data_IF_265777303960
#
_entry.id   IF_265777303960
#
_cell.length_a   1.000
_cell.length_b   1.000
_cell.length_c   1.000
_cell.angle_alpha   90.00
_cell.angle_beta   90.00
_cell.angle_gamma   90.00
#
_symmetry.space_group_name_H-M   'P 1'
#
loop_
_entity.id
_entity.type
_entity.pdbx_description
1 polymer ?
#
# COMPACT_ATOMS: atom_id res chain seq x y z
N UNK A 1 10.22 -3.80 -43.84
CA UNK A 1 10.82 -3.18 -42.66
C UNK A 1 9.99 -3.57 -41.64
N UNK A 2 10.56 -4.02 -41.08
CA UNK A 2 9.86 -4.82 -39.62
C UNK A 2 10.59 -3.82 -38.25
N UNK A 3 9.73 -2.83 -37.43
CA UNK A 3 9.67 -2.44 -36.13
C UNK A 3 8.91 -2.41 -35.36
N UNK A 4 7.74 -3.49 -34.87
CA UNK A 4 6.33 -3.93 -34.65
C UNK A 4 6.72 -4.55 -33.46
N UNK A 5 7.81 -5.70 -33.99
CA UNK A 5 7.86 -6.90 -32.67
C UNK A 5 8.25 -6.85 -31.38
N UNK A 6 9.41 -5.49 -31.46
CA UNK A 6 10.61 -5.29 -30.13
C UNK A 6 9.74 -4.40 -29.01
N UNK A 7 8.87 -4.01 -28.84
CA UNK A 7 8.43 -3.34 -27.78
C UNK A 7 7.64 -4.43 -26.78
N UNK A 8 7.05 -4.96 -27.18
CA UNK A 8 5.87 -6.09 -26.65
C UNK A 8 6.29 -7.00 -25.39
N UNK A 9 8.18 -7.42 -26.27
CA UNK A 9 9.46 -8.02 -25.73
C UNK A 9 9.86 -7.40 -24.26
N UNK A 10 9.76 -6.12 -24.39
CA UNK A 10 10.82 -5.07 -23.67
C UNK A 10 9.76 -4.62 -22.25
N UNK A 11 8.60 -4.83 -22.82
CA UNK A 11 7.66 -4.46 -21.44
C UNK A 11 7.30 -6.03 -20.59
N UNK A 12 7.61 -7.04 -21.51
CA UNK A 12 7.64 -8.24 -20.73
C UNK A 12 8.49 -8.42 -19.63
N UNK A 13 9.70 -8.24 -20.07
CA UNK A 13 10.81 -8.21 -19.71
C UNK A 13 11.21 -7.49 -18.19
N UNK A 14 10.81 -5.97 -18.44
CA UNK A 14 10.54 -4.70 -17.50
C UNK A 14 9.34 -5.09 -16.37
N UNK A 15 8.48 -5.62 -16.67
CA UNK A 15 7.77 -6.55 -15.59
C UNK A 15 7.86 -7.50 -15.16
N UNK A 16 9.02 -8.57 -15.82
CA UNK A 16 9.33 -9.49 -15.24
C UNK A 16 10.68 -9.21 -13.98
N UNK A 17 11.09 -8.35 -14.38
CA UNK A 17 12.43 -7.62 -13.21
C UNK A 17 12.35 -6.78 -12.20
N UNK A 18 10.78 -6.43 -12.19
CA UNK A 18 10.29 -5.46 -11.50
C UNK A 18 9.48 -6.60 -9.93
N UNK A 19 9.50 -7.71 -10.93
CA UNK A 19 8.85 -8.83 -9.73
C UNK A 19 9.60 -9.43 -9.20
N UNK A 20 10.60 -10.02 -9.69
CA UNK A 20 12.11 -10.21 -9.53
C UNK A 20 12.53 -9.45 -7.89
N UNK A 21 12.84 -7.82 -8.04
CA UNK A 21 12.90 -7.13 -7.54
C UNK A 21 12.02 -7.23 -6.15
N UNK A 22 10.98 -6.99 -6.35
CA UNK A 22 9.77 -7.18 -4.97
C UNK A 22 10.37 -8.25 -4.66
N UNK A 23 10.49 -9.38 -5.09
CA UNK A 23 10.75 -10.93 -4.10
C UNK A 23 12.00 -10.58 -3.47
N UNK A 24 12.62 -10.31 -3.82
CA UNK A 24 14.04 -9.98 -3.10
C UNK A 24 14.13 -8.99 -2.30
N UNK A 25 13.47 -8.22 -2.38
CA UNK A 25 12.77 -7.17 -1.09
C UNK A 25 12.06 -7.52 -0.25
N UNK A 26 11.14 -8.50 -0.23
CA UNK A 26 10.15 -9.48 0.58
C UNK A 26 10.98 -10.32 1.43
N UNK A 27 11.56 -11.13 0.75
CA UNK A 27 12.87 -12.10 1.14
C UNK A 27 13.48 -11.13 2.37
N UNK A 28 14.59 -10.17 1.87
CA UNK A 28 15.35 -9.49 2.68
C UNK A 28 14.45 -9.00 3.76
N UNK A 29 13.38 -8.41 3.98
CA UNK A 29 12.68 -7.74 5.09
C UNK A 29 12.38 -8.89 5.84
N UNK A 30 11.59 -10.01 5.28
CA UNK A 30 11.78 -11.05 6.07
C UNK A 30 12.67 -11.47 6.79
N UNK A 31 14.22 -11.75 5.96
CA UNK A 31 15.38 -12.04 6.95
C UNK A 31 15.60 -11.39 7.82
N UNK A 32 15.55 -9.58 7.88
CA UNK A 32 15.34 -8.45 9.04
C UNK A 32 14.49 -8.75 10.03
N UNK A 33 13.11 -9.32 9.50
CA UNK A 33 12.52 -9.23 11.36
C UNK A 33 12.64 -10.90 11.64
N UNK A 34 13.57 -11.68 11.14
CA UNK A 34 14.34 -13.08 11.66
C UNK A 34 15.18 -12.21 12.31
N UNK A 35 16.13 -11.58 12.37
CA UNK A 35 17.34 -11.20 13.07
C UNK A 35 16.16 -9.80 13.63
N UNK A 36 15.59 -8.94 13.53
CA UNK A 36 15.13 -8.42 14.69
C UNK A 36 14.30 -9.38 15.76
N UNK A 37 13.70 -10.11 15.62
CA UNK A 37 13.05 -11.00 16.45
C UNK A 37 14.14 -11.67 17.75
N UNK A 38 15.14 -12.21 17.29
CA UNK A 38 16.59 -13.02 17.58
C UNK A 38 17.02 -11.59 18.65
N UNK A 39 17.28 -10.32 18.07
CA UNK A 39 18.11 -9.60 18.83
C UNK A 39 17.20 -8.95 20.17
N UNK A 40 15.47 -8.92 19.76
CA UNK A 40 14.64 -8.56 20.73
C UNK A 40 15.22 -9.87 21.94
N UNK A 41 14.96 -10.50 21.28
CA UNK A 41 14.70 -11.73 22.45
C UNK A 41 15.96 -12.12 23.09
N UNK A 42 17.15 -12.01 22.62
CA UNK A 42 18.51 -12.10 23.18
C UNK A 42 18.81 -10.38 24.26
N UNK A 43 18.51 -9.75 23.55
CA UNK A 43 18.58 -8.21 24.51
C UNK A 43 17.43 -8.68 25.79
N UNK A 44 15.96 -9.09 25.68
CA UNK A 44 15.14 -9.37 26.77
C UNK A 44 16.31 -10.00 27.77
N UNK A 45 16.68 -11.42 27.27
CA UNK A 45 17.57 -12.42 28.53
C UNK A 45 18.65 -11.42 29.00
N UNK A 46 18.91 -10.65 28.39
CA UNK A 46 20.68 -9.90 29.22
C UNK A 46 19.99 -8.74 30.14
N UNK A 47 18.70 -8.30 29.59
CA UNK A 47 18.41 -7.34 30.35
C UNK A 47 17.62 -8.47 31.76
N UNK A 48 16.74 -8.69 31.44
CA UNK A 48 16.42 -9.80 32.77
C UNK A 48 17.79 -10.29 33.86
N UNK A 49 18.19 -10.96 32.77
CA UNK A 49 19.77 -10.98 33.50
C UNK A 49 20.30 -9.87 34.19
N UNK A 50 20.50 -8.80 34.53
CA UNK A 50 20.77 -7.61 34.59
C UNK A 50 19.73 -6.99 35.69
N UNK A 51 18.77 -7.20 35.45
CA UNK A 51 17.76 -6.90 36.31
C UNK A 51 17.04 -7.78 37.47
N UNK A 52 17.72 -8.87 37.66
CA UNK A 52 17.26 -9.92 38.85
C UNK A 52 17.36 -9.36 39.72
N UNK A 53 15.76 -9.21 40.63
CA UNK A 53 15.54 -9.53 41.78
C UNK A 53 15.35 -7.55 41.97
N UNK A 54 15.12 -6.64 40.79
CA UNK A 54 14.83 -5.57 40.65
C UNK A 54 13.35 -4.92 40.96
N UNK A 55 12.91 -4.33 42.13
CA UNK A 55 11.51 -3.96 42.07
C UNK A 55 10.79 -2.44 41.78
N UNK A 56 11.69 -2.27 40.77
CA UNK A 56 11.93 -0.85 40.17
C UNK A 56 10.30 -0.89 39.17
N UNK A 57 9.48 0.23 39.22
CA UNK A 57 8.51 -0.32 38.25
C UNK A 57 8.78 -0.28 36.52
N UNK A 58 9.94 0.67 36.27
CA UNK A 58 10.99 0.87 34.57
C UNK A 58 10.83 -0.63 34.16
N UNK A 59 11.80 -1.27 35.56
CA UNK A 59 11.89 -2.72 34.96
C UNK A 59 10.92 -3.45 34.21
N UNK A 60 9.76 -3.44 35.04
CA UNK A 60 8.37 -4.48 35.03
C UNK A 60 8.03 -3.33 33.31
N UNK A 61 8.02 -2.40 33.22
CA UNK A 61 7.74 -1.67 32.04
C UNK A 61 8.30 -1.95 30.44
N UNK A 62 9.41 -2.05 30.72
CA UNK A 62 10.74 -2.62 29.76
C UNK A 62 10.51 -3.93 29.69
N UNK A 63 10.23 -4.63 30.51
CA UNK A 63 9.65 -6.09 30.03
C UNK A 63 8.77 -6.46 29.43
N UNK A 64 7.47 -5.45 29.50
CA UNK A 64 6.13 -5.37 28.75
C UNK A 64 6.65 -5.01 26.99
N UNK A 65 7.04 -4.49 27.44
CA UNK A 65 7.89 -3.20 26.03
C UNK A 65 8.21 -4.35 24.90
N UNK A 66 9.27 -5.15 25.87
CA UNK A 66 9.92 -6.30 24.65
C UNK A 66 9.17 -7.49 24.10
N UNK A 67 8.36 -7.26 25.28
CA UNK A 67 7.19 -8.93 24.70
C UNK A 67 6.31 -7.98 23.66
N UNK A 68 5.70 -7.29 23.54
CA UNK A 68 4.83 -6.84 22.80
C UNK A 68 5.62 -6.32 21.48
N UNK A 69 6.75 -5.45 21.46
CA UNK A 69 7.50 -5.68 20.67
C UNK A 69 7.98 -6.81 19.64
N UNK A 70 8.21 -8.32 20.55
CA UNK A 70 8.63 -9.49 19.72
C UNK A 70 7.54 -9.67 19.41
N UNK A 71 5.87 -9.63 19.70
CA UNK A 71 4.63 -10.04 18.87
C UNK A 71 4.51 -9.14 17.71
N UNK A 72 5.07 -8.01 18.04
CA UNK A 72 4.70 -7.23 16.62
C UNK A 72 5.52 -7.64 15.35
N UNK A 73 7.08 -8.14 16.10
CA UNK A 73 7.54 -8.12 14.79
C UNK A 73 7.26 -9.91 14.46
N UNK A 74 6.92 -10.58 15.17
CA UNK A 74 6.60 -11.77 14.70
C UNK A 74 5.16 -11.93 13.65
N UNK A 75 4.20 -10.66 14.01
CA UNK A 75 3.47 -10.98 13.22
C UNK A 75 3.64 -10.32 11.88
N UNK A 76 4.25 -8.98 11.99
CA UNK A 76 4.33 -8.45 10.30
C UNK A 76 5.31 -9.22 9.57
N UNK A 77 6.14 -10.25 10.38
CA UNK A 77 6.84 -11.69 9.61
C UNK A 77 5.55 -12.65 8.83
N UNK A 78 4.60 -12.71 9.68
CA UNK A 78 4.01 -13.87 9.22
C UNK A 78 3.04 -12.99 7.61
N UNK A 79 2.76 -11.81 7.87
CA UNK A 79 2.40 -10.83 6.80
C UNK A 79 3.21 -10.99 5.48
N UNK A 80 4.68 -10.88 5.78
CA UNK A 80 5.18 -10.69 4.92
C UNK A 80 5.11 -12.39 4.01
N UNK A 81 5.18 -13.18 5.18
CA UNK A 81 5.45 -14.47 4.81
C UNK A 81 3.89 -15.02 3.67
N UNK A 82 2.74 -14.65 3.97
CA UNK A 82 2.11 -14.62 3.00
C UNK A 82 1.94 -13.50 1.99
N UNK A 83 2.30 -12.71 1.24
CA UNK A 83 2.66 -12.20 0.75
C UNK A 83 3.58 -12.46 -0.38
N UNK A 84 4.37 -13.07 0.47
CA UNK A 84 5.63 -14.00 -0.30
C UNK A 84 4.98 -15.21 -1.07
N UNK A 85 4.10 -16.02 -0.44
CA UNK A 85 3.37 -16.87 -1.30
C UNK A 85 2.26 -16.86 -2.03
N UNK A 86 1.82 -15.61 -2.05
CA UNK A 86 1.38 -15.00 -2.87
C UNK A 86 1.67 -15.20 -4.14
N UNK A 87 2.95 -14.54 -4.15
CA UNK A 87 3.68 -14.28 -5.54
C UNK A 87 4.11 -15.28 -5.93
N UNK A 88 4.77 -16.04 -5.31
CA UNK A 88 5.57 -17.65 -5.56
C UNK A 88 4.48 -18.34 -6.33
N UNK A 89 2.66 -18.41 -5.69
CA UNK A 89 1.97 -18.89 -6.39
C UNK A 89 1.55 -18.14 -7.41
N UNK A 90 1.82 -16.86 -7.70
CA UNK A 90 1.13 -16.32 -9.12
C UNK A 90 2.64 -16.69 -10.16
N UNK A 91 3.76 -16.20 -9.73
CA UNK A 91 4.71 -16.64 -10.30
C UNK A 91 5.05 -18.54 -10.70
N UNK A 92 3.91 -19.09 -10.05
CA UNK A 92 4.16 -20.97 -10.36
C UNK A 92 3.47 -20.99 -11.47
N UNK A 93 2.22 -20.06 -11.21
CA UNK A 93 0.79 -20.16 -12.17
C UNK A 93 0.78 -19.84 -13.27
N UNK A 94 1.48 -18.80 -14.02
CA UNK A 94 1.59 -18.08 -15.20
C UNK A 94 2.99 -18.43 -16.00
N UNK A 95 4.41 -18.37 -15.12
CA UNK A 95 5.81 -19.49 -15.51
C UNK A 95 6.05 -20.32 -15.94
N UNK A 96 5.17 -21.29 -15.30
CA UNK A 96 5.12 -23.21 -15.53
C UNK A 96 6.24 -23.32 -14.84
N UNK A 97 6.89 -22.72 -14.47
CA UNK A 97 8.42 -23.01 -13.34
C UNK A 97 8.58 -22.02 -12.40
N UNK A 98 8.87 -22.54 -11.52
CA UNK A 98 8.99 -21.62 -9.93
C UNK A 98 10.10 -21.02 -10.07
N UNK A 99 10.08 -19.81 -9.58
CA UNK A 99 11.43 -18.86 -9.21
C UNK A 99 12.93 -19.80 -8.45
N UNK A 100 12.79 -20.57 -9.06
CA UNK A 100 14.13 -21.31 -8.64
C UNK A 100 14.63 -22.26 -9.31
N UNK A 101 16.08 -22.57 -9.85
CA UNK A 101 16.30 -23.94 -10.55
C UNK A 101 16.10 -23.59 -12.39
N UNK A 102 17.56 -23.30 -12.34
CA UNK A 102 18.19 -23.89 -13.86
C UNK A 102 18.50 -25.45 -13.88
N UNK A 103 18.50 -25.53 -15.28
CA UNK A 103 18.86 -26.95 -15.67
C UNK A 103 18.31 -28.20 -15.14
N UNK A 104 17.33 -28.55 -16.46
CA UNK A 104 17.41 -29.39 -17.18
C UNK A 104 16.17 -29.53 -18.32
N UNK A 105 16.30 -29.69 -19.54
CA UNK A 105 15.57 -29.76 -20.38
C UNK A 105 15.94 -31.11 -21.24
N UNK A 106 14.65 -31.93 -21.80
CA UNK A 106 14.23 -31.94 -22.66
C UNK A 106 13.07 -32.72 -23.01
N UNK A 107 12.41 -32.79 -24.39
CA UNK A 107 11.14 -31.82 -24.85
C UNK A 107 9.79 -32.50 -25.49
N UNK A 108 9.20 -31.90 -25.85
CA UNK A 108 8.15 -32.53 -26.62
C UNK A 108 6.76 -31.61 -26.82
N UNK A 109 6.38 -31.50 -28.14
CA UNK A 109 5.09 -31.27 -28.50
C UNK A 109 4.10 -29.90 -28.50
N UNK A 110 3.98 -28.96 -29.71
CA UNK A 110 3.48 -28.40 -29.77
C UNK A 110 1.89 -29.08 -30.57
N UNK A 111 1.02 -28.24 -30.58
CA UNK A 111 0.21 -27.27 -31.76
C UNK A 111 -0.38 -26.51 -31.80
N UNK A 112 -0.16 -25.49 -32.46
CA UNK A 112 -1.41 -24.59 -33.34
C UNK A 112 -2.75 -23.54 -32.30
N UNK A 113 -2.46 -22.35 -33.14
CA UNK A 113 -3.29 -21.50 -32.74
C UNK A 113 -3.72 -21.15 -34.04
N UNK A 114 -4.55 -19.88 -34.34
CA UNK A 114 -5.53 -19.01 -33.10
C UNK A 114 -6.57 -19.08 -33.35
N UNK A 115 -7.51 -18.23 -32.45
CA UNK A 115 -8.96 -17.29 -32.55
C UNK A 115 -9.16 -16.64 -31.73
N UNK A 116 -9.27 -14.91 -32.27
CA UNK A 116 -8.78 -14.01 -31.58
C UNK A 116 -9.50 -13.30 -30.56
N UNK A 117 -8.97 -12.78 -29.38
CA UNK A 117 -9.85 -12.09 -28.26
C UNK A 117 -10.58 -10.98 -28.24
N UNK A 118 -12.41 -11.71 -28.16
CA UNK A 118 -13.20 -10.96 -27.85
C UNK A 118 -12.67 -11.01 -26.13
N UNK A 119 -12.72 -9.51 -25.99
CA UNK A 119 -11.73 -9.32 -24.69
C UNK A 119 -13.29 -8.94 -24.19
N UNK A 120 -14.13 -9.61 -22.79
CA UNK A 120 -14.52 -9.61 -22.08
C UNK A 120 -14.01 -9.85 -21.25
N UNK A 121 -13.23 -8.69 -20.42
CA UNK A 121 -12.85 -9.03 -19.18
C UNK A 121 -13.58 -9.78 -18.29
N UNK A 122 -13.12 -10.47 -17.29
CA UNK A 122 -13.69 -10.92 -15.93
C UNK A 122 -14.14 -9.84 -14.83
N UNK A 123 -15.27 -9.30 -14.84
CA UNK A 123 -15.64 -8.63 -14.46
C UNK A 123 -14.99 -9.08 -12.93
N UNK A 124 -14.00 -8.21 -12.11
CA UNK A 124 -13.61 -8.60 -10.78
C UNK A 124 -14.85 -8.37 -10.42
N UNK A 125 -15.15 -9.56 -9.02
CA UNK A 125 -15.88 -9.17 -8.00
C UNK A 125 -15.65 -7.92 -7.34
N UNK A 126 -16.39 -6.76 -7.48
CA UNK A 126 -16.97 -5.24 -7.41
C UNK A 126 -17.12 -5.85 -5.82
N UNK A 127 -16.59 -5.17 -4.73
CA UNK A 127 -17.09 -5.29 -3.43
C UNK A 127 -17.49 -4.12 -3.30
N UNK A 128 -18.19 -3.58 -5.08
CA UNK A 128 -19.37 -2.53 -4.20
C UNK A 128 -21.05 -3.24 -4.44
N UNK A 129 -21.29 -3.85 -3.48
CA UNK A 129 -22.32 -4.54 -2.92
C UNK A 129 -22.98 -4.85 -1.97
N UNK A 130 -21.85 -4.48 -0.82
CA UNK A 130 -22.24 -4.76 0.50
C UNK A 130 -22.08 -3.51 0.82
N UNK A 131 -22.69 -2.02 0.85
CA UNK A 131 -22.67 -1.10 1.85
C UNK A 131 -23.89 -1.12 2.62
N UNK A 132 -23.68 -2.25 3.53
CA UNK A 132 -23.79 -2.31 5.31
C UNK A 132 -23.25 -1.02 5.58
N UNK A 133 -23.45 -0.05 5.52
CA UNK A 133 -24.16 0.96 6.93
C UNK A 133 -23.82 0.33 8.34
N UNK A 134 -21.94 0.22 8.35
CA UNK A 134 -21.72 0.05 9.32
C UNK A 134 -20.49 1.67 9.45
N UNK A 135 -21.78 2.17 10.68
CA UNK A 135 -21.14 3.43 11.32
C UNK A 135 -19.42 3.83 11.15
N UNK A 136 -18.93 4.40 11.23
CA UNK A 136 -17.49 4.50 10.71
C UNK A 136 -17.10 4.25 11.82
N UNK A 137 -17.06 4.61 12.97
CA UNK A 137 -16.89 3.91 14.68
C UNK A 137 -16.24 2.64 14.74
N UNK A 138 -17.66 1.99 13.96
CA UNK A 138 -17.34 0.75 14.04
C UNK A 138 -16.34 0.00 13.30
N UNK A 139 -16.58 0.22 11.86
CA UNK A 139 -15.52 0.17 11.20
C UNK A 139 -14.15 0.39 11.51
N UNK A 140 -13.57 1.79 11.72
CA UNK A 140 -12.43 1.93 11.98
C UNK A 140 -11.93 1.79 13.52
N UNK A 141 -13.12 0.94 14.34
CA UNK A 141 -12.94 1.19 15.51
C UNK A 141 -11.14 0.78 16.35
N UNK A 142 -10.32 -0.02 15.77
CA UNK A 142 -9.10 -0.18 15.70
C UNK A 142 -8.31 1.15 16.01
N UNK A 143 -8.44 1.74 14.61
CA UNK A 143 -7.51 2.27 13.99
C UNK A 143 -7.57 3.99 14.85
N UNK A 144 -9.05 4.05 15.20
CA UNK A 144 -9.35 5.27 15.98
C UNK A 144 -8.89 5.26 17.26
N UNK A 145 -9.00 3.71 17.60
CA UNK A 145 -8.59 3.70 19.36
C UNK A 145 -6.90 3.96 18.91
N UNK A 146 -6.24 3.20 17.63
CA UNK A 146 -4.68 3.87 17.74
C UNK A 146 -4.07 5.45 17.65
N UNK A 147 -4.96 5.89 16.74
CA UNK A 147 -5.19 7.22 17.00
C UNK A 147 -4.78 8.28 18.02
N UNK A 148 -6.19 7.81 18.93
CA UNK A 148 -6.56 8.46 20.17
C UNK A 148 -5.73 7.96 20.90
N UNK A 149 -4.96 7.11 21.59
CA UNK A 149 -3.89 6.54 21.79
C UNK A 149 -2.78 7.14 22.09
N UNK A 150 -2.24 7.42 20.53
CA UNK A 150 -1.00 8.47 19.93
C UNK A 150 -1.54 10.03 20.18
N UNK A 151 -2.60 10.16 20.92
CA UNK A 151 -3.03 12.00 21.36
C UNK A 151 -3.02 12.51 19.67
N UNK A 152 -4.02 12.11 19.14
CA UNK A 152 -4.17 12.06 17.67
C UNK A 152 -5.48 12.71 17.65
N UNK A 153 -6.00 14.13 17.39
CA UNK A 153 -7.65 14.80 17.34
C UNK A 153 -8.11 14.25 16.21
N UNK A 154 -9.04 12.85 16.60
CA UNK A 154 -9.49 12.69 15.54
C UNK A 154 -11.20 12.38 15.78
N UNK A 155 -12.36 12.82 14.75
CA UNK A 155 -13.74 13.08 14.81
C UNK A 155 -14.61 11.79 14.16
N UNK A 156 -14.68 10.64 14.92
CA UNK A 156 -15.01 8.91 14.72
C UNK A 156 -15.93 9.37 13.69
N UNK A 157 -17.45 10.42 14.01
CA UNK A 157 -18.94 10.23 13.36
C UNK A 157 -17.82 11.16 11.83
N UNK A 158 -17.35 11.84 11.68
CA UNK A 158 -17.40 12.73 10.46
C UNK A 158 -15.90 11.62 9.56
N UNK A 159 -15.20 10.68 10.21
CA UNK A 159 -14.79 9.86 9.10
C UNK A 159 -15.20 9.29 7.70
N UNK A 160 -14.82 9.75 6.42
CA UNK A 160 -15.12 8.97 5.43
C UNK A 160 -14.43 7.71 5.47
N UNK A 161 -13.08 8.23 5.06
CA UNK A 161 -12.26 6.56 4.78
C UNK A 161 -10.96 6.83 5.79
N UNK A 162 -10.41 5.51 6.35
CA UNK A 162 -8.96 5.47 6.70
C UNK A 162 -8.13 4.30 5.82
N UNK A 163 -6.88 4.58 5.85
CA UNK A 163 -6.23 3.47 5.77
C UNK A 163 -4.73 3.36 6.16
N UNK A 164 -3.72 2.19 6.44
CA UNK A 164 -2.50 1.91 6.69
C UNK A 164 -1.86 2.54 5.45
N UNK A 165 -1.26 3.67 5.28
CA UNK A 165 0.00 3.70 4.07
C UNK A 165 1.12 3.12 4.32
N UNK A 166 2.03 3.13 3.19
CA UNK A 166 3.16 2.57 2.58
C UNK A 166 4.08 2.54 3.96
N UNK A 167 4.40 3.34 4.66
CA UNK A 167 5.07 4.29 5.53
C UNK A 167 4.60 3.23 6.91
N UNK A 168 3.86 3.11 7.04
CA UNK A 168 3.47 2.24 8.86
C UNK A 168 2.17 2.90 9.75
N UNK A 169 2.40 4.05 9.00
CA UNK A 169 1.39 4.91 9.77
C UNK A 169 -0.13 4.90 9.29
N UNK A 170 -1.47 5.37 10.08
CA UNK A 170 -2.71 5.60 10.14
C UNK A 170 -2.74 6.83 8.88
N UNK A 171 -3.74 7.16 7.43
CA UNK A 171 -3.83 7.90 7.24
C UNK A 171 -5.82 8.21 6.81
N UNK A 172 -6.28 9.03 7.24
CA UNK A 172 -7.53 9.38 7.24
C UNK A 172 -8.10 10.51 6.57
N UNK A 173 -9.70 10.59 6.03
CA UNK A 173 -9.88 11.88 5.64
C UNK A 173 -11.53 11.63 6.24
N UNK A 174 -11.49 12.77 6.94
CA UNK A 174 -13.02 13.12 7.56
C UNK A 174 -13.65 14.45 6.27
N UNK A 175 -15.05 14.39 6.66
CA UNK A 175 -15.80 15.33 6.11
C UNK A 175 -15.24 16.76 5.70
N UNK A 176 -14.32 17.11 6.71
CA UNK A 176 -14.16 18.65 6.67
C UNK A 176 -14.46 19.72 7.25
N UNK A 177 -13.71 20.96 6.22
CA UNK A 177 -14.68 21.93 5.96
C UNK A 177 -14.09 22.39 4.38
N UNK A 178 -14.51 23.22 3.65
CA UNK A 178 -14.00 23.95 2.69
C UNK A 178 -12.84 24.37 2.71
N UNK A 179 -12.90 25.32 3.60
CA UNK A 179 -11.55 26.68 3.63
C UNK A 179 -10.39 25.68 3.86
N UNK A 180 -10.09 24.86 4.71
CA UNK A 180 -9.07 24.14 5.70
C UNK A 180 -8.57 23.01 4.95
N UNK A 181 -9.77 22.09 5.06
CA UNK A 181 -9.25 21.02 4.69
C UNK A 181 -9.72 19.53 4.44
N UNK A 182 -9.98 18.04 4.43
CA UNK A 182 -10.65 17.21 4.21
C UNK A 182 -11.27 16.78 2.93
N UNK A 183 -12.53 16.08 3.21
CA UNK A 183 -13.64 16.16 2.14
C UNK A 183 -14.09 17.60 1.43
N UNK A 184 -14.32 18.20 2.15
CA UNK A 184 -15.53 19.03 1.52
C UNK A 184 -14.13 20.60 0.78
N UNK A 185 -12.81 19.86 1.39
CA UNK A 185 -12.03 20.74 0.57
C UNK A 185 -11.20 20.60 -0.81
N UNK A 186 -11.31 19.13 -0.92
CA UNK A 186 -10.79 18.50 -2.11
C UNK A 186 -12.41 18.41 -3.01
N UNK A 187 -13.39 18.85 -2.43
CA UNK A 187 -14.40 18.87 -3.42
C UNK A 187 -14.76 20.02 -3.47
N UNK A 188 -13.81 21.25 -3.66
CA UNK A 188 -14.41 22.60 -4.11
C UNK A 188 -14.55 22.98 -5.39
N UNK A 189 -15.11 23.48 -6.19
CA UNK A 189 -15.77 23.96 -7.19
C UNK A 189 -14.40 23.56 -8.59
N UNK A 190 -12.84 24.73 -7.77
CA UNK A 190 -11.72 24.70 -8.82
C UNK A 190 -11.07 23.09 -8.53
N UNK A 191 -11.33 22.36 -7.73
CA UNK A 191 -10.87 21.12 -7.51
C UNK A 191 -11.12 19.73 -8.67
N UNK A 192 -12.60 19.81 -8.29
CA UNK A 192 -14.06 19.31 -8.81
C UNK A 192 -13.67 19.52 -10.50
N UNK A 193 -13.45 20.61 -11.09
CA UNK A 193 -13.03 20.97 -12.39
C UNK A 193 -11.65 20.39 -12.50
N UNK A 194 -10.47 20.59 -12.22
CA UNK A 194 -9.37 20.32 -12.00
C UNK A 194 -9.10 18.87 -12.02
N UNK A 195 -10.04 17.71 -11.46
CA UNK A 195 -10.11 16.18 -11.61
C UNK A 195 -11.61 15.68 -12.62
N UNK A 196 -12.14 17.18 -12.99
CA UNK A 196 -13.02 16.36 -14.69
C UNK A 196 -12.48 16.73 -15.75
N UNK A 197 -11.50 17.36 -15.99
CA UNK A 197 -10.27 17.88 -16.95
C UNK A 197 -9.42 16.68 -17.10
N UNK A 198 -8.81 15.82 -15.58
CA UNK A 198 -8.24 15.03 -15.52
C UNK A 198 -8.87 13.48 -15.94
N UNK A 199 -10.21 13.81 -16.29
CA UNK A 199 -11.16 12.49 -16.93
C UNK A 199 -11.47 11.68 -15.09
N UNK A 200 -11.80 12.61 -14.21
CA UNK A 200 -12.21 11.62 -13.18
C UNK A 200 -13.52 12.37 -12.75
N UNK A 201 -14.47 11.84 -12.98
CA UNK A 201 -16.02 12.31 -12.59
C UNK A 201 -16.11 12.75 -10.61
N UNK A 202 -17.05 13.21 -10.08
CA UNK A 202 -16.77 14.25 -9.01
C UNK A 202 -17.19 12.67 -7.76
N UNK A 203 -17.85 11.48 -8.52
CA UNK A 203 -18.12 10.43 -7.27
C UNK A 203 -17.00 9.67 -7.46
N UNK A 204 -16.26 9.44 -8.30
CA UNK A 204 -14.63 8.82 -8.54
C UNK A 204 -13.76 9.29 -7.79
N UNK A 205 -13.98 10.77 -7.23
CA UNK A 205 -12.48 11.56 -6.71
C UNK A 205 -12.06 10.73 -5.28
N UNK A 206 -12.66 10.48 -4.82
CA UNK A 206 -12.67 9.88 -2.90
C UNK A 206 -11.72 8.50 -3.36
N UNK A 207 -12.45 7.27 -4.28
CA UNK A 207 -11.90 6.74 -4.73
C UNK A 207 -10.51 6.42 -5.20
N UNK A 208 -10.55 7.63 -6.08
CA UNK A 208 -9.15 7.43 -6.71
C UNK A 208 -7.85 8.26 -5.66
N UNK A 209 -7.99 9.02 -4.91
CA UNK A 209 -7.37 9.68 -3.73
C UNK A 209 -6.64 8.20 -2.98
N UNK A 210 -8.07 7.76 -2.92
CA UNK A 210 -7.12 6.24 -2.17
C UNK A 210 -6.62 5.31 -2.60
N UNK A 211 -7.00 5.11 -4.40
CA UNK A 211 -6.51 4.18 -4.75
C UNK A 211 -4.74 4.72 -5.43
N UNK A 212 -4.81 6.26 -5.43
CA UNK A 212 -3.55 6.18 -5.36
C UNK A 212 -2.41 6.30 -4.10
N UNK A 213 -3.12 6.24 -2.66
CA UNK A 213 -2.60 5.82 -1.60
C UNK A 213 -2.21 4.06 -1.20
N UNK A 214 -3.04 3.52 -1.81
CA UNK A 214 -2.81 1.83 -2.15
C UNK A 214 -1.74 1.53 -2.62
N UNK A 215 -2.08 1.76 -4.10
CA UNK A 215 -1.47 1.30 -5.43
C UNK A 215 -0.96 1.64 -6.47
N UNK A 216 -1.28 3.39 -6.25
CA UNK A 216 -0.24 4.53 -6.88
C UNK A 216 1.07 4.26 -6.73
N UNK A 217 1.63 4.86 -7.86
CA UNK A 217 3.34 4.65 -7.76
C UNK A 217 3.31 6.04 -7.26
N UNK A 218 4.41 5.90 -5.95
CA UNK A 218 4.78 7.08 -5.91
C UNK A 218 6.23 7.65 -6.78
N UNK A 219 6.12 9.39 -7.31
CA UNK A 219 6.98 9.52 -7.91
C UNK A 219 7.91 10.85 -7.44
N UNK A 220 7.57 11.44 -5.96
CA UNK A 220 7.94 12.12 -5.78
C UNK A 220 7.39 12.85 -4.68
N UNK A 221 7.60 14.35 -4.52
CA UNK A 221 6.92 15.71 -3.65
C UNK A 221 7.04 16.27 -4.86
N UNK A 222 5.62 17.37 -4.42
CA UNK A 222 5.44 17.91 -4.71
C UNK A 222 4.93 19.26 -3.38
N UNK A 223 5.88 19.73 -3.07
CA UNK A 223 5.54 21.16 -1.70
C UNK A 223 5.23 20.26 -0.62
N UNK A 224 4.17 20.11 0.16
CA UNK A 224 3.98 19.20 1.11
C UNK A 224 3.65 17.92 1.02
N UNK A 225 2.89 18.19 -0.51
CA UNK A 225 2.38 16.93 -0.81
C UNK A 225 2.71 15.22 -1.43
N UNK A 226 2.57 14.41 -1.15
CA UNK A 226 3.14 13.46 -1.74
C UNK A 226 2.52 13.32 -3.49
N UNK A 227 2.77 12.77 -3.95
CA UNK A 227 2.56 12.85 -5.71
C UNK A 227 2.79 11.38 -6.03
N UNK A 228 1.69 11.11 -7.00
CA UNK A 228 1.24 9.44 -7.02
C UNK A 228 0.80 9.41 -8.58
N UNK A 229 1.76 8.59 -9.27
CA UNK A 229 0.58 8.13 -10.78
C UNK A 229 0.30 6.59 -11.10
N UNK A 230 -1.36 7.20 -11.39
CA UNK A 230 -1.64 5.86 -11.46
C UNK A 230 -2.60 6.04 -13.17
N UNK A 231 -2.82 4.82 -13.50
CA UNK A 231 -3.62 4.70 -14.90
C UNK A 231 -5.05 4.99 -14.16
N UNK A 232 -5.82 5.82 -15.16
CA UNK A 232 -6.99 5.78 -15.13
C UNK A 232 -7.97 5.84 -16.63
N UNK A 233 -8.93 5.11 -16.76
CA UNK A 233 -9.28 4.93 -18.68
C UNK A 233 -8.40 5.15 -19.76
N UNK A 234 -7.23 4.29 -19.40
CA UNK A 234 -6.09 4.18 -20.26
C UNK A 234 -4.92 5.40 -20.16
N UNK A 235 -5.16 6.27 -19.41
CA UNK A 235 -4.13 7.07 -19.64
C UNK A 235 -3.13 7.17 -18.26
N UNK A 236 -2.31 7.86 -17.84
CA UNK A 236 -1.17 7.92 -16.95
C UNK A 236 -1.06 9.36 -16.17
N UNK A 237 -2.05 9.81 -15.19
CA UNK A 237 -1.91 11.07 -14.46
C UNK A 237 -1.31 11.11 -12.86
N UNK A 238 -0.76 12.32 -12.54
CA UNK A 238 -0.83 12.11 -10.98
C UNK A 238 -1.46 12.96 -10.26
N UNK A 239 -1.70 12.54 -8.79
CA UNK A 239 -2.30 13.34 -8.08
C UNK A 239 -1.60 13.82 -7.25
N UNK A 240 -1.34 14.75 -6.68
CA UNK A 240 -0.75 15.31 -5.46
C UNK A 240 -1.60 15.41 -4.11
N UNK A 241 -0.88 14.26 -3.32
CA UNK A 241 -1.98 14.08 -1.81
C UNK A 241 -0.98 15.01 -1.08
N UNK A 242 -1.89 15.52 -0.06
CA UNK A 242 -1.49 16.59 0.99
C UNK A 242 -1.63 15.99 2.26
N UNK A 243 -0.49 15.07 2.72
CA UNK A 243 -1.07 15.15 4.54
C UNK A 243 -0.38 15.10 5.13
N UNK A 244 -0.87 15.75 6.57
CA UNK A 244 -0.50 16.56 7.77
C UNK A 244 0.48 15.32 8.31
N UNK A 245 1.24 16.24 8.93
CA UNK A 245 2.56 15.25 10.23
C UNK A 245 1.42 14.14 10.91
N UNK A 246 0.17 14.22 11.10
CA UNK A 246 -0.63 13.03 11.91
C UNK A 246 -1.03 12.20 11.01
N UNK A 247 -1.20 12.02 9.91
CA UNK A 247 -1.90 11.59 9.11
C UNK A 247 -3.10 12.14 8.13
N UNK A 248 -3.70 13.10 8.63
CA UNK A 248 -4.94 13.52 7.82
C UNK A 248 -4.37 13.84 6.87
N UNK A 249 -5.28 13.97 6.12
CA UNK A 249 -5.84 13.93 4.10
C UNK A 249 -6.28 15.44 4.47
N UNK A 250 -5.33 16.41 4.02
CA UNK A 250 -5.76 17.98 3.88
C UNK A 250 -6.24 18.15 2.71
N UNK A 251 -5.86 18.17 1.91
CA UNK A 251 -6.41 18.24 0.04
C UNK A 251 -5.64 17.50 -1.11
N UNK A 252 -6.20 17.01 -1.85
CA UNK A 252 -6.29 16.07 -3.22
C UNK A 252 -6.06 16.93 -4.22
N UNK A 253 -5.12 16.82 -5.46
CA UNK A 253 -5.74 17.30 -6.78
C UNK A 253 -4.75 16.88 -7.72
N UNK A 254 -5.39 16.90 -9.38
CA UNK A 254 -4.30 16.61 -10.13
C UNK A 254 -3.24 17.60 -10.45
N UNK A 255 -2.21 16.94 -10.98
CA UNK A 255 -0.90 18.00 -11.16
C UNK A 255 -0.21 17.26 -12.94
N UNK A 256 0.12 18.19 -13.77
CA UNK A 256 0.56 17.82 -14.70
C UNK A 256 1.88 16.93 -14.64
N UNK A 257 2.11 16.01 -15.23
CA UNK A 257 3.45 15.54 -15.51
C UNK A 257 4.72 16.10 -15.70
N UNK A 258 4.82 17.33 -16.35
CA UNK A 258 6.05 18.23 -16.76
C UNK A 258 5.94 18.90 -15.14
N UNK A 259 5.48 18.96 -14.28
CA UNK A 259 5.74 19.44 -13.26
C UNK A 259 7.06 18.98 -12.44
N UNK A 260 7.95 20.01 -12.03
CA UNK A 260 9.19 19.08 -11.76
C UNK A 260 8.54 19.11 -9.65
N UNK A 261 9.67 17.63 -9.43
CA UNK A 261 9.35 16.74 -8.01
C UNK A 261 10.31 16.77 -7.04
N UNK A 262 10.19 16.81 -6.28
CA UNK A 262 11.30 16.73 -5.16
C UNK A 262 11.32 15.02 -4.76
#
# INVERSE_FOLDING_TARGET
MNTEGKDSRSVGHRYRGRLHRAHALLTQARQATIQADAAIADGAVVFSAATHGSTQPEVAQINQLAVRSTEDVRAARALRGGAQEIIDGYCRHIAGHGIGDAETSPPGVSPAGPAGPSASWPVDPNPSADVSSSDPEVRYAEWITELKRGGTKISPARIVRMIRHRCGHLVWLETGDPDHAGQAHILRPKRRKEFADAAIPEHEIIDVVFRCLRRGRFVGKHKAAEVYEIEIHGGSIRIAITIGDNGFIVTAHPISRKRKLS
#
